data_IF_400764375186
#
_entry.id   IF_400764375186
#
_cell.length_a   1.000
_cell.length_b   1.000
_cell.length_c   1.000
_cell.angle_alpha   90.00
_cell.angle_beta   90.00
_cell.angle_gamma   90.00
#
_symmetry.space_group_name_H-M   'P 1'
#
loop_
_entity.id
_entity.type
_entity.pdbx_description
1 polymer ?
#
# COMPACT_ATOMS: atom_id res chain seq x y z
N UNK A 1 -6.96 -2.58 19.37
CA UNK A 1 -5.68 -0.96 19.14
C UNK A 1 -6.46 -0.64 18.29
N UNK A 2 -7.73 0.67 18.86
CA UNK A 2 -8.41 1.36 17.73
C UNK A 2 -7.62 3.09 17.54
N UNK A 3 -6.86 3.20 18.34
CA UNK A 3 -5.73 3.86 17.67
C UNK A 3 -4.52 4.69 17.16
N UNK A 4 -4.27 3.27 16.04
CA UNK A 4 -3.21 3.49 15.46
C UNK A 4 -3.76 4.49 14.40
N UNK A 5 -2.68 5.30 13.74
CA UNK A 5 -3.07 5.75 12.60
C UNK A 5 -3.42 5.03 11.20
N UNK A 6 -4.78 5.37 10.37
CA UNK A 6 -4.73 4.71 9.00
C UNK A 6 -5.00 5.79 7.89
N UNK A 7 -4.16 5.84 6.81
CA UNK A 7 -4.02 6.50 5.76
C UNK A 7 -4.11 5.71 4.83
N UNK A 8 -4.96 5.94 4.16
CA UNK A 8 -6.17 4.88 2.92
C UNK A 8 -5.76 5.90 1.26
N UNK A 9 -5.10 5.44 -0.03
CA UNK A 9 -5.14 5.84 -0.94
C UNK A 9 -6.09 5.03 -2.31
N UNK A 10 -6.41 5.40 -2.96
CA UNK A 10 -6.47 4.60 -4.21
C UNK A 10 -6.28 5.48 -5.21
N UNK A 11 -5.89 4.38 -6.12
CA UNK A 11 -5.07 4.22 -7.47
C UNK A 11 -6.01 3.75 -8.26
N UNK A 12 -6.11 4.71 -9.27
CA UNK A 12 -6.68 4.37 -10.43
C UNK A 12 -5.61 3.95 -11.70
N UNK A 13 -6.01 2.53 -11.99
CA UNK A 13 -5.07 2.06 -12.90
C UNK A 13 -5.81 1.28 -14.59
N UNK A 14 -5.77 2.20 -15.28
CA UNK A 14 -6.89 2.03 -16.29
C UNK A 14 -8.47 2.01 -15.87
N UNK A 15 -9.25 0.49 -15.88
CA UNK A 15 -10.77 0.60 -15.34
C UNK A 15 -10.61 0.02 -13.88
N UNK A 16 -9.58 -0.25 -13.69
CA UNK A 16 -9.14 -0.95 -12.40
C UNK A 16 -8.58 0.04 -11.25
N UNK A 17 -9.14 -0.46 -9.96
CA UNK A 17 -8.60 0.21 -8.80
C UNK A 17 -7.79 -0.51 -8.10
N UNK A 18 -6.90 0.14 -7.19
CA UNK A 18 -6.34 -0.74 -5.99
C UNK A 18 -6.09 0.04 -5.09
N UNK A 19 -6.91 -0.49 -3.74
CA UNK A 19 -6.72 0.42 -2.68
C UNK A 19 -5.43 0.18 -1.80
N UNK A 20 -4.71 0.98 -0.93
CA UNK A 20 -3.21 1.14 -0.44
C UNK A 20 -3.81 1.40 1.04
N UNK A 21 -3.71 0.45 2.04
CA UNK A 21 -4.07 1.34 3.53
C UNK A 21 -2.61 0.94 4.33
N UNK A 22 -2.19 2.21 4.74
CA UNK A 22 -1.22 2.03 5.53
C UNK A 22 -1.55 2.40 7.02
N UNK A 23 -1.08 1.34 7.89
CA UNK A 23 -1.29 1.22 9.30
C UNK A 23 -0.36 0.95 10.43
N UNK A 24 -0.13 2.61 10.83
CA UNK A 24 0.75 2.94 12.22
C UNK A 24 0.96 1.97 13.21
N UNK A 25 2.52 1.68 13.26
CA UNK A 25 2.18 0.54 14.73
C UNK A 25 2.28 1.51 16.13
N UNK A 26 1.78 0.84 16.99
CA UNK A 26 1.45 1.72 18.24
C UNK A 26 2.75 2.51 18.97
N UNK A 27 3.80 2.28 18.53
CA UNK A 27 4.94 3.18 19.16
C UNK A 27 4.98 4.45 18.36
N UNK A 28 4.94 4.53 16.53
CA UNK A 28 5.44 5.07 16.18
C UNK A 28 4.12 6.16 15.97
N UNK A 29 3.09 5.65 15.63
CA UNK A 29 1.71 6.72 15.70
C UNK A 29 2.00 7.40 14.59
N UNK A 30 2.69 7.68 13.23
CA UNK A 30 3.10 8.82 12.19
C UNK A 30 3.07 8.05 10.71
N UNK A 31 2.10 8.02 10.04
CA UNK A 31 1.61 8.07 8.72
C UNK A 31 2.53 9.68 8.09
N UNK A 32 3.22 9.33 7.04
CA UNK A 32 3.56 11.06 5.93
C UNK A 32 3.25 10.01 4.70
N UNK A 33 2.07 10.97 3.81
CA UNK A 33 1.88 10.86 2.37
C UNK A 33 2.31 12.26 1.67
N UNK A 34 2.73 11.51 0.37
CA UNK A 34 2.98 12.74 0.14
C UNK A 34 1.76 13.08 -1.37
N UNK A 35 1.16 12.24 -1.69
CA UNK A 35 0.18 12.20 -2.96
C UNK A 35 -1.21 13.05 -2.20
N UNK A 36 -1.72 14.01 -3.62
CA UNK A 36 -2.64 14.47 -3.76
C UNK A 36 -3.42 13.44 -4.52
N UNK A 37 -5.05 13.89 -4.61
CA UNK A 37 -5.87 13.37 -5.24
C UNK A 37 -5.53 14.30 -6.70
N UNK A 38 -5.64 13.29 -7.84
CA UNK A 38 -5.38 13.32 -8.92
C UNK A 38 -3.70 13.86 -9.34
N UNK A 39 -3.21 13.86 -8.61
CA UNK A 39 -1.47 13.02 -9.56
C UNK A 39 -1.35 11.76 -9.75
N UNK A 40 -0.43 11.85 -11.26
CA UNK A 40 0.23 11.06 -12.10
C UNK A 40 1.08 10.54 -10.97
N UNK A 41 0.93 8.83 -10.69
CA UNK A 41 1.99 8.18 -10.45
C UNK A 41 2.38 7.37 -11.28
N UNK A 42 3.47 6.94 -11.00
CA UNK A 42 4.22 5.53 -11.28
C UNK A 42 4.33 4.42 -10.56
N UNK A 43 4.24 2.96 -11.09
CA UNK A 43 4.48 1.79 -10.14
C UNK A 43 5.98 2.15 -9.53
N UNK A 44 6.10 1.67 -7.97
CA UNK A 44 7.44 1.87 -7.40
C UNK A 44 7.50 3.20 -7.49
N UNK A 45 7.15 4.33 -7.70
CA UNK A 45 7.24 5.30 -6.78
C UNK A 45 7.01 5.69 -5.59
N UNK A 46 7.65 6.83 -4.68
CA UNK A 46 7.38 7.04 -3.05
C UNK A 46 5.97 7.86 -2.91
N UNK A 47 5.47 6.99 -2.51
CA UNK A 47 3.87 7.54 -2.01
C UNK A 47 4.48 8.33 -0.92
N UNK A 48 5.40 7.83 0.08
CA UNK A 48 5.78 8.56 1.21
C UNK A 48 5.94 7.12 2.12
N UNK A 49 5.97 7.45 3.87
CA UNK A 49 6.38 6.36 4.48
C UNK A 49 5.53 5.95 5.55
N UNK A 50 5.96 5.10 6.77
CA UNK A 50 5.37 4.92 8.18
C UNK A 50 6.18 4.99 9.26
N UNK A 51 6.87 5.47 9.78
CA UNK A 51 7.64 5.16 10.95
C UNK A 51 7.49 4.37 11.86
N UNK A 52 8.87 3.80 11.83
CA UNK A 52 8.72 2.60 12.62
C UNK A 52 7.67 1.30 13.04
N UNK A 53 7.61 0.49 12.23
CA UNK A 53 7.04 -0.81 12.40
C UNK A 53 5.69 -0.72 11.82
N UNK A 54 5.22 -1.22 10.24
CA UNK A 54 4.09 -1.27 9.88
C UNK A 54 3.50 -2.29 9.45
N UNK A 55 2.11 -1.78 8.97
CA UNK A 55 1.33 -2.67 7.90
C UNK A 55 1.06 -2.18 7.08
N UNK A 56 0.79 -2.65 6.03
CA UNK A 56 0.30 -2.19 4.44
C UNK A 56 -1.07 -3.18 4.06
N UNK A 57 -2.23 -2.81 3.86
CA UNK A 57 -3.17 -3.90 3.39
C UNK A 57 -2.67 -2.89 1.51
N UNK A 58 -3.38 -4.34 1.15
CA UNK A 58 -3.38 -4.23 -0.78
C UNK A 58 -4.81 -4.80 -0.90
N UNK A 59 -5.93 -4.05 -1.25
CA UNK A 59 -7.16 -4.52 -1.49
C UNK A 59 -6.98 -4.45 -3.16
N UNK A 60 -6.91 -5.35 -4.02
CA UNK A 60 -7.07 -5.55 -5.66
C UNK A 60 -8.24 -6.27 -5.79
N UNK A 61 -8.28 -5.80 -7.56
CA UNK A 61 -9.61 -5.89 -8.15
C UNK A 61 -10.13 -7.29 -8.35
N UNK A 62 -11.06 -7.46 -8.51
CA UNK A 62 -11.62 -8.80 -8.02
C UNK A 62 -11.31 -9.99 -9.49
N UNK A 63 -10.42 -11.56 -8.91
CA UNK A 63 -9.71 -12.09 -10.23
C UNK A 63 -8.61 -11.74 -10.21
N UNK A 64 -8.03 -10.94 -9.34
CA UNK A 64 -6.21 -10.81 -9.72
C UNK A 64 -5.68 -11.60 -8.51
N UNK A 65 -4.54 -12.37 -9.44
CA UNK A 65 -3.78 -13.44 -9.06
C UNK A 65 -2.74 -13.15 -8.36
N UNK A 66 -3.07 -13.52 -6.89
CA UNK A 66 -1.85 -13.41 -5.91
C UNK A 66 -0.24 -14.16 -6.88
N UNK A 67 0.71 -13.68 -6.71
CA UNK A 67 2.21 -14.18 -6.96
C UNK A 67 3.34 -14.35 -5.97
N UNK A 68 2.62 -14.40 -4.68
CA UNK A 68 3.38 -14.38 -3.54
C UNK A 68 2.93 -15.61 -2.32
N UNK A 69 3.65 -16.03 -1.94
CA UNK A 69 2.99 -17.11 -0.28
C UNK A 69 3.12 -16.11 0.95
N UNK A 70 2.22 -17.37 1.88
CA UNK A 70 2.25 -16.84 3.04
C UNK A 70 3.80 -16.32 3.36
N UNK A 71 4.30 -15.81 3.99
CA UNK A 71 5.58 -15.30 4.94
C UNK A 71 6.26 -15.28 3.93
N UNK A 72 6.62 -15.11 2.91
CA UNK A 72 7.07 -14.77 1.72
C UNK A 72 8.27 -13.37 1.80
N UNK A 73 9.23 -13.50 2.40
CA UNK A 73 10.17 -11.79 2.14
C UNK A 73 9.77 -11.35 0.66
N UNK A 74 9.39 -10.02 0.76
CA UNK A 74 9.09 -9.28 -0.65
C UNK A 74 10.00 -8.11 0.08
N UNK A 75 11.01 -7.52 -1.65
CA UNK A 75 11.39 -6.54 -1.54
C UNK A 75 10.82 -5.08 -2.41
N UNK A 76 10.28 -4.31 -1.47
CA UNK A 76 9.63 -2.74 -2.45
C UNK A 76 9.89 -2.37 -3.70
N UNK A 77 9.29 -2.32 -4.66
CA UNK A 77 9.84 -1.72 -6.21
C UNK A 77 10.28 -3.02 -6.59
N UNK A 78 10.32 -4.27 -6.45
CA UNK A 78 10.90 -5.41 -6.89
C UNK A 78 10.17 -6.58 -6.96
N UNK A 79 9.92 -6.80 -6.08
CA UNK A 79 8.89 -8.40 -5.80
C UNK A 79 7.64 -7.82 -6.18
N UNK A 80 6.94 -8.53 -7.60
CA UNK A 80 5.50 -8.55 -7.95
C UNK A 80 4.48 -9.44 -6.98
N UNK A 81 3.66 -8.27 -6.22
CA UNK A 81 2.75 -9.27 -5.02
C UNK A 81 1.39 -9.68 -6.01
N UNK A 82 1.56 -9.48 -7.42
CA UNK A 82 0.05 -10.16 -7.87
C UNK A 82 -0.08 -8.99 -9.43
N UNK A 83 -1.00 -10.01 -10.00
CA UNK A 83 -1.20 -9.20 -11.58
C UNK A 83 -2.46 -9.60 -11.87
N UNK A 84 -3.39 -9.05 -12.66
CA UNK A 84 -4.56 -8.81 -13.56
C UNK A 84 -4.76 -8.30 -14.90
#
# INVERSE_FOLDING_TARGET
STENERHSVVYKCGNKEVLVKQIAGALAKRIVNYLKPGDKVKQAEEMGFIKFGSRVDLLLPIGTKVEVQLNQKVKGGVSVLAKW
#
